data_IF_508954513521
#
_entry.id   IF_508954513521
#
_cell.length_a   1.000
_cell.length_b   1.000
_cell.length_c   1.000
_cell.angle_alpha   90.00
_cell.angle_beta   90.00
_cell.angle_gamma   90.00
#
_symmetry.space_group_name_H-M   'P 1'
#
loop_
_entity.id
_entity.type
_entity.pdbx_description
1 polymer ?
#
# COMPACT_ATOMS: atom_id res chain seq x y z
N UNK A 1 -15.96 22.32 -35.86
CA UNK A 1 -14.47 22.59 -35.44
C UNK A 1 -14.30 23.50 -34.32
N UNK A 2 -14.43 24.87 -34.27
CA UNK A 2 -14.03 26.06 -32.80
C UNK A 2 -15.76 26.21 -32.58
N UNK A 3 -16.49 26.86 -33.94
CA UNK A 3 -17.59 26.99 -33.42
C UNK A 3 -18.25 25.98 -32.78
N UNK A 4 -18.02 24.55 -32.92
CA UNK A 4 -18.79 23.24 -32.44
C UNK A 4 -18.32 23.06 -30.78
N UNK A 5 -16.84 23.23 -30.91
CA UNK A 5 -16.38 23.14 -29.28
C UNK A 5 -16.83 24.39 -28.83
N UNK A 6 -17.24 25.25 -29.01
CA UNK A 6 -17.94 26.43 -28.12
C UNK A 6 -19.77 26.35 -27.79
N UNK A 7 -20.21 25.75 -29.04
CA UNK A 7 -21.64 24.84 -28.47
C UNK A 7 -21.50 23.99 -27.24
N UNK A 8 -20.85 22.83 -27.48
CA UNK A 8 -20.44 21.69 -26.78
C UNK A 8 -20.14 22.56 -25.53
N UNK A 9 -19.28 23.34 -25.09
CA UNK A 9 -19.04 24.27 -23.88
C UNK A 9 -20.39 24.71 -23.24
N UNK A 10 -21.15 25.65 -24.11
CA UNK A 10 -22.19 26.00 -23.40
C UNK A 10 -23.45 25.13 -23.01
N UNK A 11 -23.35 23.86 -23.61
CA UNK A 11 -24.89 22.98 -23.74
C UNK A 11 -24.22 21.80 -22.13
N UNK A 12 -22.74 21.47 -21.97
CA UNK A 12 -22.42 21.23 -21.04
C UNK A 12 -22.31 22.16 -19.94
N UNK A 13 -22.61 23.01 -19.81
CA UNK A 13 -22.48 24.12 -18.91
C UNK A 13 -23.81 24.25 -18.24
N UNK A 14 -24.71 24.27 -19.16
CA UNK A 14 -26.01 23.92 -18.76
C UNK A 14 -26.62 22.73 -18.37
N UNK A 15 -26.30 21.55 -18.67
CA UNK A 15 -26.37 19.58 -18.19
C UNK A 15 -25.51 19.96 -16.74
N UNK A 16 -24.57 21.07 -16.68
CA UNK A 16 -24.05 20.95 -15.48
C UNK A 16 -24.88 21.59 -14.22
N UNK A 17 -25.54 22.42 -14.83
CA UNK A 17 -25.79 23.65 -13.87
C UNK A 17 -27.41 22.52 -13.22
N UNK A 18 -27.83 22.31 -14.05
CA UNK A 18 -29.07 21.05 -13.76
C UNK A 18 -28.74 19.90 -13.48
N UNK A 19 -27.27 18.81 -13.26
CA UNK A 19 -27.28 18.57 -12.83
C UNK A 19 -26.99 18.23 -10.90
N UNK A 20 -26.29 19.57 -10.96
CA UNK A 20 -26.16 20.19 -9.65
C UNK A 20 -26.93 20.62 -8.59
N UNK A 21 -28.42 21.29 -9.27
CA UNK A 21 -29.29 21.66 -8.68
C UNK A 21 -30.24 20.55 -8.56
N UNK A 22 -30.08 19.11 -9.46
CA UNK A 22 -31.01 18.05 -8.90
C UNK A 22 -30.27 17.25 -8.09
N UNK A 23 -29.14 17.35 -7.67
CA UNK A 23 -28.40 16.80 -6.12
C UNK A 23 -28.53 16.68 -5.00
N UNK A 24 -29.23 15.77 -3.95
CA UNK A 24 -30.23 16.24 -2.62
C UNK A 24 -28.43 16.57 -1.94
N UNK A 25 -28.35 17.11 -1.05
CA UNK A 25 -27.44 17.02 0.00
C UNK A 25 -26.32 15.38 0.33
N UNK A 26 -27.53 14.88 0.40
CA UNK A 26 -26.31 13.34 0.67
C UNK A 26 -25.78 13.30 -0.15
N UNK A 27 -25.84 13.33 -1.88
CA UNK A 27 -25.48 13.45 -3.10
C UNK A 27 -24.18 14.22 -2.99
N UNK A 28 -24.28 15.06 -2.50
CA UNK A 28 -23.05 15.90 -3.14
C UNK A 28 -21.77 15.40 -1.83
N UNK A 29 -22.89 14.85 -0.67
CA UNK A 29 -20.90 14.55 0.51
C UNK A 29 -20.83 13.47 -0.23
N UNK A 30 -21.42 12.93 -0.95
CA UNK A 30 -20.73 10.94 -0.91
C UNK A 30 -20.04 11.75 -2.31
N UNK A 31 -20.18 12.24 -3.68
CA UNK A 31 -19.14 12.53 -4.52
C UNK A 31 -18.04 13.53 -3.50
N UNK A 32 -17.98 14.45 -3.13
CA UNK A 32 -17.19 15.31 -2.05
C UNK A 32 -15.91 14.37 -1.52
N UNK A 33 -16.69 12.89 -0.85
CA UNK A 33 -15.99 12.06 0.03
C UNK A 33 -15.36 11.47 -1.15
N UNK A 34 -15.73 10.94 -2.05
CA UNK A 34 -15.15 9.97 -3.40
C UNK A 34 -13.90 10.47 -4.33
N UNK A 35 -14.68 11.60 -4.49
CA UNK A 35 -13.23 12.80 -4.86
C UNK A 35 -12.42 12.57 -4.56
N UNK A 36 -12.22 12.94 -2.68
CA UNK A 36 -10.99 13.05 -2.04
C UNK A 36 -10.42 11.76 -2.01
N UNK A 37 -11.41 10.27 -1.22
CA UNK A 37 -10.88 9.44 -1.83
C UNK A 37 -9.81 9.06 -2.86
N UNK A 38 -10.34 9.44 -3.91
CA UNK A 38 -9.57 9.45 -5.34
C UNK A 38 -8.45 10.39 -6.00
N UNK A 39 -8.57 11.43 -5.10
CA UNK A 39 -7.20 12.01 -4.92
C UNK A 39 -6.18 11.74 -4.30
N UNK A 40 -6.75 10.77 -2.81
CA UNK A 40 -5.51 10.51 -1.80
C UNK A 40 -5.03 9.34 -2.57
N UNK A 41 -5.79 8.38 -3.32
CA UNK A 41 -5.24 7.02 -4.17
C UNK A 41 -4.49 7.71 -5.19
N UNK A 42 -4.66 8.45 -6.49
CA UNK A 42 -3.67 9.40 -6.78
C UNK A 42 -2.40 9.56 -6.39
N UNK A 43 -2.31 10.71 -5.19
CA UNK A 43 -1.38 10.33 -4.62
C UNK A 43 -0.50 9.93 -4.31
N UNK A 44 -0.84 8.11 -3.49
CA UNK A 44 -0.74 7.32 -3.21
C UNK A 44 0.09 6.34 -4.56
N UNK A 45 -0.32 6.32 -5.12
CA UNK A 45 0.13 5.52 -6.67
C UNK A 45 1.36 6.54 -7.14
N UNK A 46 1.13 8.08 -7.13
CA UNK A 46 2.12 8.81 -7.79
C UNK A 46 3.33 9.01 -6.61
N UNK A 47 3.30 8.92 -5.80
CA UNK A 47 4.28 8.53 -4.63
C UNK A 47 5.24 6.86 -4.51
N UNK A 48 4.10 6.04 -4.59
CA UNK A 48 4.60 4.38 -5.14
C UNK A 48 5.27 4.15 -6.18
N UNK A 49 5.04 4.90 -7.46
CA UNK A 49 5.81 4.89 -8.68
C UNK A 49 7.46 5.61 -8.97
N UNK A 50 7.22 7.08 -7.95
CA UNK A 50 8.24 7.87 -7.87
C UNK A 50 9.14 6.67 -6.67
N UNK A 51 9.22 6.15 -5.65
CA UNK A 51 9.79 5.59 -5.02
C UNK A 51 10.15 4.00 -5.82
N UNK A 52 9.65 3.78 -6.35
CA UNK A 52 10.15 2.53 -7.73
C UNK A 52 10.88 3.27 -8.23
N UNK A 53 11.27 3.98 -9.48
CA UNK A 53 11.96 5.13 -10.17
C UNK A 53 13.14 5.16 -9.12
N UNK A 54 13.25 5.73 -8.31
CA UNK A 54 14.31 5.86 -7.44
C UNK A 54 15.30 4.82 -6.79
N UNK A 55 14.52 3.40 -6.98
CA UNK A 55 15.41 2.24 -6.68
C UNK A 55 15.34 1.72 -5.44
N UNK A 56 13.92 2.41 -4.58
CA UNK A 56 13.79 1.70 -3.03
C UNK A 56 13.08 0.41 -3.12
N UNK A 57 14.73 0.00 -1.98
CA UNK A 57 14.71 -1.63 -1.74
C UNK A 57 13.58 -2.19 -1.13
N UNK A 58 12.83 -3.16 -1.78
CA UNK A 58 11.55 -4.09 -1.47
C UNK A 58 12.19 -4.78 -0.69
N UNK A 59 10.48 -4.45 0.46
CA UNK A 59 10.87 -5.36 1.20
C UNK A 59 11.04 -6.96 1.74
N UNK A 60 11.57 -7.36 1.80
CA UNK A 60 11.34 -9.12 1.63
C UNK A 60 10.12 -9.90 2.35
N UNK A 61 10.02 -11.21 1.97
CA UNK A 61 8.94 -11.93 2.47
C UNK A 61 9.43 -12.48 3.30
N UNK A 62 8.15 -12.81 4.34
CA UNK A 62 8.70 -13.17 5.65
C UNK A 62 8.63 -14.91 5.28
N UNK A 63 8.95 -15.73 6.59
CA UNK A 63 9.14 -17.13 6.25
C UNK A 63 8.08 -17.83 5.59
N UNK A 64 6.41 -17.11 5.92
CA UNK A 64 5.42 -18.03 5.47
C UNK A 64 5.64 -17.68 4.28
N UNK A 65 5.58 -16.42 3.77
CA UNK A 65 5.70 -16.43 2.29
C UNK A 65 6.83 -16.69 1.17
N UNK A 66 7.90 -17.18 2.09
CA UNK A 66 9.04 -17.69 1.46
C UNK A 66 9.02 -19.27 0.98
N UNK A 67 8.09 -20.19 2.25
CA UNK A 67 7.37 -21.49 2.12
C UNK A 67 6.28 -21.28 1.13
N UNK A 68 5.25 -20.68 1.07
CA UNK A 68 4.53 -20.72 0.28
C UNK A 68 5.16 -20.24 -1.23
N UNK A 69 5.76 -19.85 -1.89
CA UNK A 69 6.78 -19.49 -2.33
C UNK A 69 6.98 -20.87 -2.89
N UNK A 70 7.85 -21.75 -2.75
CA UNK A 70 8.01 -23.09 -2.82
C UNK A 70 6.99 -24.30 -3.47
N UNK A 71 5.55 -23.93 -2.96
CA UNK A 71 4.76 -24.76 -3.45
C UNK A 71 3.66 -23.99 -3.94
N UNK A 72 4.22 -22.68 -5.04
CA UNK A 72 3.43 -22.57 -6.22
C UNK A 72 2.46 -23.17 -6.93
N UNK A 73 3.17 -24.34 -6.95
CA UNK A 73 2.63 -25.34 -8.23
C UNK A 73 1.23 -26.06 -8.26
N UNK A 74 0.88 -25.62 -6.32
CA UNK A 74 -0.14 -26.36 -5.98
C UNK A 74 -1.70 -25.20 -6.25
N UNK A 75 -1.19 -23.94 -6.49
CA UNK A 75 -2.09 -23.00 -7.41
C UNK A 75 -2.55 -23.12 -8.19
N UNK A 76 -1.67 -23.69 -9.46
CA UNK A 76 -2.47 -23.86 -10.86
C UNK A 76 -3.35 -25.13 -10.72
N UNK A 77 -3.74 -25.50 -9.72
CA UNK A 77 -4.92 -26.68 -9.73
C UNK A 77 -5.97 -26.01 -8.32
N UNK A 78 -5.72 -25.35 -8.01
CA UNK A 78 -7.07 -24.27 -7.41
C UNK A 78 -7.29 -23.48 -7.35
N UNK A 79 -8.63 -23.14 -6.58
CA UNK A 79 -8.67 -21.43 -6.66
C UNK A 79 -7.78 -20.50 -5.65
N UNK A 80 -7.70 -19.64 -5.59
CA UNK A 80 -6.86 -18.73 -4.87
C UNK A 80 -6.95 -18.91 -3.30
N UNK A 81 -8.47 -19.31 -2.91
CA UNK A 81 -8.73 -18.77 -1.87
C UNK A 81 -8.61 -20.22 -1.27
N UNK A 82 -8.37 -21.84 -1.81
CA UNK A 82 -8.73 -22.55 -1.39
C UNK A 82 -6.96 -23.21 -1.15
N UNK A 83 -5.78 -22.58 -1.85
CA UNK A 83 -4.59 -22.42 -1.59
C UNK A 83 -4.11 -21.69 -0.87
N UNK A 84 -5.20 -20.67 -0.42
CA UNK A 84 -4.12 -20.15 0.83
C UNK A 84 -5.16 -20.63 1.79
N UNK A 85 -5.72 -21.26 2.27
CA UNK A 85 -6.45 -21.90 3.09
C UNK A 85 -5.37 -23.47 3.59
N UNK A 86 -5.11 -23.80 2.15
CA UNK A 86 -3.87 -25.16 2.26
C UNK A 86 -2.99 -24.80 2.97
N UNK A 87 -2.35 -23.86 2.35
CA UNK A 87 -1.12 -23.21 2.44
C UNK A 87 -0.83 -22.96 3.92
N UNK A 88 -1.90 -22.03 4.85
CA UNK A 88 -1.96 -21.96 6.60
C UNK A 88 -2.02 -23.41 7.29
N UNK A 89 -3.06 -24.26 6.37
CA UNK A 89 -2.40 -25.16 7.29
C UNK A 89 -1.68 -25.80 7.17
N UNK A 90 -1.20 -26.13 6.14
CA UNK A 90 0.25 -27.01 6.06
C UNK A 90 1.39 -25.93 6.90
N UNK A 91 1.30 -25.07 6.78
CA UNK A 91 2.34 -23.86 7.58
C UNK A 91 2.42 -24.28 8.97
N UNK A 92 1.40 -24.25 9.71
CA UNK A 92 0.63 -24.79 10.88
C UNK A 92 1.25 -26.03 11.34
N UNK A 93 1.32 -26.91 10.39
CA UNK A 93 1.72 -28.62 10.63
C UNK A 93 3.13 -28.78 10.31
N UNK A 94 3.57 -27.88 10.17
CA UNK A 94 5.35 -27.80 9.19
C UNK A 94 6.12 -28.13 10.75
N UNK A 95 6.96 -29.13 10.51
CA UNK A 95 7.82 -29.26 11.45
C UNK A 95 8.82 -27.79 11.87
N UNK A 96 8.99 -28.27 12.86
CA UNK A 96 10.22 -26.52 13.44
C UNK A 96 11.15 -26.57 12.68
N UNK A 97 11.73 -28.01 12.70
CA UNK A 97 13.40 -28.39 11.52
C UNK A 97 13.09 -27.27 10.25
N UNK A 98 11.97 -27.83 9.83
CA UNK A 98 12.00 -27.16 8.65
C UNK A 98 11.42 -25.55 8.39
N UNK A 99 10.76 -25.24 9.28
CA UNK A 99 9.88 -23.80 9.89
C UNK A 99 11.60 -22.53 10.03
N UNK A 100 12.25 -23.39 10.82
CA UNK A 100 13.51 -22.84 11.55
C UNK A 100 14.71 -22.48 9.99
N UNK A 101 14.42 -23.21 8.44
CA UNK A 101 15.43 -22.89 7.48
C UNK A 101 14.19 -21.79 6.90
N UNK A 102 13.31 -21.64 6.61
CA UNK A 102 12.33 -20.47 6.45
C UNK A 102 12.59 -19.34 7.13
N UNK A 103 12.78 -19.04 8.25
CA UNK A 103 12.97 -18.32 9.54
C UNK A 103 14.37 -17.84 9.38
N UNK A 104 15.31 -18.76 9.10
CA UNK A 104 16.77 -18.05 9.11
C UNK A 104 16.82 -17.38 7.21
N UNK A 105 16.11 -17.88 6.61
CA UNK A 105 16.24 -17.33 5.15
C UNK A 105 15.53 -15.99 4.95
N UNK A 106 14.47 -15.91 5.92
CA UNK A 106 13.71 -14.53 6.17
C UNK A 106 14.45 -13.66 6.62
N UNK A 107 15.16 -14.21 7.68
CA UNK A 107 16.24 -13.09 8.69
C UNK A 107 17.42 -12.51 8.13
N UNK A 108 18.08 -13.13 7.03
CA UNK A 108 19.10 -13.01 5.94
C UNK A 108 18.71 -11.89 5.08
N UNK A 109 17.46 -12.03 4.31
CA UNK A 109 17.33 -11.40 3.54
C UNK A 109 16.59 -10.32 4.19
N UNK A 110 15.85 -10.05 5.23
CA UNK A 110 15.83 -9.06 6.26
C UNK A 110 17.06 -8.28 6.31
N UNK A 111 18.07 -8.52 6.79
CA UNK A 111 18.80 -8.00 7.26
C UNK A 111 19.97 -7.32 6.11
N UNK A 112 19.92 -7.87 4.56
CA UNK A 112 20.17 -7.69 3.59
C UNK A 112 19.20 -6.47 2.78
N UNK A 113 18.05 -6.19 3.50
CA UNK A 113 17.66 -5.26 2.99
C UNK A 113 17.40 -3.90 3.69
N UNK A 114 17.64 -4.24 5.39
CA UNK A 114 18.10 -3.21 5.83
C UNK A 114 19.21 -2.26 5.51
N UNK A 115 20.45 -2.88 5.32
CA UNK A 115 21.27 -2.42 4.53
C UNK A 115 21.60 -2.13 3.39
N UNK A 116 20.74 -1.78 2.34
CA UNK A 116 20.34 -1.69 1.11
C UNK A 116 19.41 -0.34 1.43
N UNK A 117 18.37 -0.64 2.19
CA UNK A 117 17.34 0.44 2.78
C UNK A 117 18.45 1.68 3.09
N UNK A 118 19.19 1.63 4.08
CA UNK A 118 20.09 2.49 4.82
C UNK A 118 20.82 2.95 3.67
N UNK A 119 21.84 2.33 2.86
CA UNK A 119 22.19 2.87 1.95
C UNK A 119 21.69 3.64 0.48
N UNK A 120 20.29 2.75 0.60
CA UNK A 120 19.40 4.11 -0.43
C UNK A 120 18.83 5.35 0.07
N UNK A 121 18.96 5.24 1.85
CA UNK A 121 18.12 6.53 2.25
C UNK A 121 19.34 7.47 2.10
N UNK A 122 20.42 6.94 2.91
CA UNK A 122 21.32 7.82 2.14
C UNK A 122 21.72 8.66 0.74
N UNK A 123 21.63 8.00 -0.07
CA UNK A 123 21.43 8.58 -1.07
C UNK A 123 20.21 9.50 -2.00
N UNK A 124 19.07 9.33 -0.85
CA UNK A 124 18.02 10.16 -1.40
C UNK A 124 18.53 11.71 -0.27
N UNK A 125 18.93 11.47 1.00
CA UNK A 125 19.42 12.96 1.49
C UNK A 125 20.53 13.41 0.65
N UNK A 126 21.56 12.72 0.45
CA UNK A 126 22.56 13.20 -0.98
C UNK A 126 22.02 13.97 -1.71
N UNK A 127 20.97 13.75 -2.32
CA UNK A 127 20.29 14.22 -3.54
C UNK A 127 19.14 15.40 -2.98
N UNK A 128 18.97 15.55 -2.10
CA UNK A 128 18.04 16.37 -1.32
C UNK A 128 16.34 16.02 -1.27
N UNK A 129 16.32 14.49 -1.70
CA UNK A 129 15.10 13.92 -1.61
C UNK A 129 14.27 13.48 0.25
N UNK A 130 14.89 14.48 0.92
CA UNK A 130 14.64 13.81 2.05
C UNK A 130 12.94 13.64 2.31
N UNK A 131 11.97 14.10 1.51
CA UNK A 131 11.07 13.63 1.67
C UNK A 131 10.26 12.03 1.65
N UNK A 132 11.53 11.43 0.76
CA UNK A 132 11.27 9.81 0.35
C UNK A 132 11.93 8.78 1.94
N UNK A 133 12.74 9.48 2.95
CA UNK A 133 13.10 9.01 3.69
C UNK A 133 12.49 8.72 5.05
N UNK A 134 12.88 7.09 5.74
CA UNK A 134 12.11 7.09 6.83
C UNK A 134 12.43 8.10 7.93
N UNK A 135 11.22 8.90 8.23
CA UNK A 135 11.06 9.59 9.69
C UNK A 135 11.19 8.63 10.54
N UNK A 136 12.04 8.77 11.42
CA UNK A 136 12.41 8.34 12.46
C UNK A 136 11.25 9.03 13.93
N UNK A 137 10.59 7.37 14.23
CA UNK A 137 9.24 7.58 14.92
C UNK A 137 9.74 8.26 16.03
N UNK A 138 9.18 9.52 16.00
CA UNK A 138 9.23 10.42 17.54
C UNK A 138 8.18 9.70 18.27
N UNK A 139 8.51 8.54 18.86
CA UNK A 139 7.25 8.16 19.74
C UNK A 139 7.05 8.92 20.96
N UNK A 140 6.22 9.60 20.83
CA UNK A 140 5.80 10.30 21.99
C UNK A 140 5.66 9.15 23.17
N UNK A 141 5.68 9.52 24.42
CA UNK A 141 4.88 7.89 25.40
C UNK A 141 3.64 8.49 24.76
N UNK A 142 3.11 7.80 25.16
CA UNK A 142 1.83 7.21 25.29
C UNK A 142 1.08 7.81 26.78
N UNK A 143 0.64 8.38 27.09
CA UNK A 143 0.19 8.99 28.38
C UNK A 143 -0.83 8.02 29.03
N UNK A 144 0.01 6.45 29.64
CA UNK A 144 -1.16 5.91 30.27
C UNK A 144 -2.02 6.28 30.73
N UNK A 145 -3.18 5.99 30.58
CA UNK A 145 -4.27 6.39 31.17
C UNK A 145 -4.60 5.74 32.59
N UNK A 146 -4.56 6.52 33.87
CA UNK A 146 -4.53 6.62 34.85
C UNK A 146 -5.97 5.82 35.35
N UNK A 147 -5.56 4.71 35.63
CA UNK A 147 -7.04 3.70 36.01
C UNK A 147 -7.70 4.34 37.36
N UNK A 148 -8.44 5.37 36.96
CA UNK A 148 -9.33 5.58 37.95
C UNK A 148 -9.57 5.03 39.03
N UNK A 149 -9.62 4.07 40.03
CA UNK A 149 -10.04 3.37 41.34
C UNK A 149 -10.68 4.53 42.07
N UNK A 150 -11.80 4.60 42.14
CA UNK A 150 -12.94 3.81 43.67
C UNK A 150 -14.49 4.40 42.85
#
# INVERSE_FOLDING_TARGET
MVKEYEKDQEDYKKIKELYEASLTEQQKEDIKRLKAEMTVAKEKRKLKAELKEMGKPKKPMSSYFLFTQTKKDLLQGNNMKEYQEQMKKDWLKLPESERVKYEKQAQLLMDKYKKDLEAWEMKMVAIGRTDLVRQKPTRQPRKSKAVKGQ
#
